data_IF_382083615166
#
_entry.id   IF_382083615166
#
_cell.length_a   1.000
_cell.length_b   1.000
_cell.length_c   1.000
_cell.angle_alpha   90.00
_cell.angle_beta   90.00
_cell.angle_gamma   90.00
#
_symmetry.space_group_name_H-M   'P 1'
#
loop_
_entity.id
_entity.type
_entity.pdbx_description
1 polymer ?
#
# COMPACT_ATOMS: atom_id res chain seq x y z
N UNK A 1 1.92 -2.26 22.57
CA UNK A 1 2.50 -3.49 23.29
C UNK A 1 1.42 -3.21 24.57
N UNK A 2 0.36 -4.13 24.70
CA UNK A 2 -0.84 -4.06 25.71
C UNK A 2 -0.41 -4.90 26.44
N UNK A 3 0.10 -4.76 27.35
CA UNK A 3 0.35 -5.62 28.93
C UNK A 3 -0.99 -6.35 29.24
N UNK A 4 -0.28 -7.29 29.26
CA UNK A 4 -1.79 -8.77 29.89
C UNK A 4 -1.45 -8.34 31.27
N UNK A 5 -2.41 -7.83 32.00
CA UNK A 5 -2.02 -8.51 33.47
C UNK A 5 -2.03 -9.60 33.93
N UNK A 6 -1.04 -9.74 34.58
CA UNK A 6 -1.06 -11.44 34.99
C UNK A 6 -1.28 -11.37 36.53
N UNK A 7 -3.16 -11.46 36.61
CA UNK A 7 -3.54 -11.50 37.91
C UNK A 7 -3.02 -12.97 38.61
N UNK A 8 -2.10 -12.77 39.39
CA UNK A 8 -1.49 -13.97 39.93
C UNK A 8 -2.79 -14.17 40.92
N UNK A 9 -3.68 -15.05 40.79
CA UNK A 9 -5.10 -16.02 42.02
C UNK A 9 -3.60 -16.51 42.94
N UNK A 10 -3.65 -16.03 43.61
CA UNK A 10 -2.66 -16.35 45.67
C UNK A 10 -3.59 -17.90 45.88
N UNK A 11 -3.43 -19.05 45.54
CA UNK A 11 -4.51 -20.15 45.87
C UNK A 11 -3.92 -20.10 47.75
N UNK A 12 -4.54 -19.62 48.72
CA UNK A 12 -4.68 -19.85 50.05
C UNK A 12 -5.68 -20.77 50.40
N UNK A 13 -5.21 -22.14 50.14
CA UNK A 13 -6.01 -23.58 50.39
C UNK A 13 -5.50 -23.60 51.92
N UNK A 14 -5.76 -23.00 53.02
CA UNK A 14 -5.53 -23.32 54.05
C UNK A 14 -6.94 -23.15 55.13
N UNK A 15 -8.00 -23.41 54.79
CA UNK A 15 -9.58 -23.65 55.15
C UNK A 15 -9.54 -24.95 55.94
N UNK A 16 -8.67 -25.62 56.85
CA UNK A 16 -9.13 -26.61 57.80
C UNK A 16 -10.79 -27.12 57.97
N UNK A 17 -11.15 -27.68 57.24
CA UNK A 17 -12.64 -27.82 56.79
C UNK A 17 -13.79 -27.86 58.55
N UNK A 18 -14.19 -27.09 58.81
CA UNK A 18 -14.57 -26.86 59.77
C UNK A 18 -16.08 -27.88 59.59
N UNK A 19 -16.68 -29.00 59.81
CA UNK A 19 -17.86 -29.78 59.41
C UNK A 19 -19.42 -28.40 59.69
N UNK A 20 -19.63 -28.41 58.12
CA UNK A 20 -20.78 -28.04 57.81
C UNK A 20 -22.11 -27.49 59.50
N UNK A 21 -22.14 -26.32 59.02
CA UNK A 21 -23.44 -26.36 60.45
C UNK A 21 -24.51 -26.60 60.79
N UNK A 22 -25.37 -27.27 59.21
CA UNK A 22 -25.86 -28.31 58.99
C UNK A 22 -25.59 -29.56 59.44
N UNK A 23 -24.74 -30.07 59.21
CA UNK A 23 -24.21 -31.43 59.37
C UNK A 23 -23.90 -31.58 61.15
N UNK A 24 -23.34 -30.28 61.69
CA UNK A 24 -23.18 -30.47 63.01
C UNK A 24 -24.18 -30.32 63.77
N UNK A 25 -25.32 -29.28 62.87
CA UNK A 25 -26.39 -29.75 63.73
C UNK A 25 -27.57 -30.85 63.97
N UNK A 26 -27.38 -32.00 62.71
CA UNK A 26 -28.11 -32.69 62.74
C UNK A 26 -27.15 -34.09 63.61
N UNK A 27 -25.97 -33.88 63.52
CA UNK A 27 -24.96 -34.83 64.70
C UNK A 27 -25.60 -34.74 66.19
N UNK A 28 -25.65 -33.61 66.41
CA UNK A 28 -26.14 -32.77 67.66
C UNK A 28 -27.16 -33.16 67.92
N UNK A 29 -28.33 -33.53 67.44
CA UNK A 29 -29.70 -33.41 67.68
C UNK A 29 -29.66 -35.63 67.73
N UNK A 30 -29.13 -36.33 66.47
CA UNK A 30 -28.57 -37.53 66.72
C UNK A 30 -27.86 -38.22 67.84
N UNK A 31 -27.05 -37.69 67.91
CA UNK A 31 -26.15 -37.77 69.26
C UNK A 31 -27.00 -37.69 70.93
N UNK A 32 -28.11 -36.50 70.71
CA UNK A 32 -28.91 -36.58 71.82
C UNK A 32 -29.71 -37.72 72.29
N UNK A 33 -30.56 -37.90 70.62
CA UNK A 33 -31.51 -39.10 70.49
C UNK A 33 -30.59 -40.58 71.54
N UNK A 34 -29.56 -40.70 70.93
CA UNK A 34 -28.98 -41.88 71.04
C UNK A 34 -28.75 -42.07 72.64
N UNK A 35 -28.36 -40.68 73.35
CA UNK A 35 -28.14 -40.60 74.96
C UNK A 35 -29.21 -41.22 75.33
N UNK A 36 -30.52 -40.98 75.03
CA UNK A 36 -31.73 -41.15 75.53
C UNK A 36 -32.29 -42.70 75.54
N UNK A 37 -32.01 -43.31 74.08
CA UNK A 37 -31.58 -44.54 73.96
C UNK A 37 -30.66 -45.47 74.83
N UNK A 38 -29.68 -44.66 74.80
CA UNK A 38 -28.39 -45.75 75.99
C UNK A 38 -29.29 -45.32 77.25
N UNK A 39 -29.57 -44.55 77.40
CA UNK A 39 -30.49 -44.66 79.25
C UNK A 39 -31.67 -45.61 79.43
N UNK A 40 -32.07 -45.68 78.24
CA UNK A 40 -33.42 -46.90 78.59
C UNK A 40 -33.08 -48.03 78.10
N UNK A 41 -32.29 -48.33 77.27
CA UNK A 41 -32.45 -49.72 76.88
C UNK A 41 -30.84 -50.50 77.19
N UNK A 42 -29.84 -49.57 77.07
CA UNK A 42 -28.38 -49.87 77.41
C UNK A 42 -27.51 -49.70 75.92
N UNK A 43 -26.43 -49.31 76.16
CA UNK A 43 -25.34 -49.00 75.05
C UNK A 43 -25.41 -50.00 73.62
N UNK A 44 -25.68 -51.83 74.36
CA UNK A 44 -25.57 -53.00 72.92
C UNK A 44 -26.38 -52.06 72.09
N UNK A 45 -27.33 -51.66 72.17
CA UNK A 45 -28.96 -51.43 71.12
C UNK A 45 -27.73 -50.33 69.82
N UNK A 46 -27.19 -49.62 70.56
CA UNK A 46 -26.65 -48.43 69.17
C UNK A 46 -25.65 -49.26 69.18
N UNK A 47 -24.95 -50.28 69.44
CA UNK A 47 -23.48 -50.30 69.35
C UNK A 47 -22.93 -50.72 67.77
N UNK A 48 -23.85 -51.47 67.21
CA UNK A 48 -23.78 -51.50 65.76
C UNK A 48 -24.14 -50.36 64.62
N UNK A 49 -24.89 -49.42 65.03
CA UNK A 49 -25.72 -48.28 64.35
C UNK A 49 -24.92 -46.89 64.31
N UNK A 50 -24.25 -46.70 65.59
CA UNK A 50 -22.80 -45.16 65.67
C UNK A 50 -22.46 -45.34 64.78
N UNK A 51 -21.68 -46.29 63.66
CA UNK A 51 -20.68 -46.19 63.34
C UNK A 51 -21.20 -46.13 61.65
N UNK A 52 -22.16 -46.68 61.55
CA UNK A 52 -23.03 -46.32 60.40
C UNK A 52 -23.35 -44.64 60.03
N UNK A 53 -24.15 -44.38 61.45
CA UNK A 53 -24.26 -42.73 61.33
C UNK A 53 -23.36 -41.76 61.40
N UNK A 54 -22.23 -42.15 61.98
CA UNK A 54 -20.81 -41.57 61.35
C UNK A 54 -20.47 -41.43 60.71
N UNK A 55 -20.21 -42.45 59.44
CA UNK A 55 -20.12 -42.85 58.37
C UNK A 55 -20.67 -41.95 57.36
N UNK A 56 -22.63 -42.05 57.70
CA UNK A 56 -22.96 -41.55 56.98
C UNK A 56 -23.07 -39.06 56.91
N UNK A 57 -22.84 -38.93 58.44
CA UNK A 57 -22.12 -37.67 58.74
C UNK A 57 -21.55 -36.96 57.85
N UNK A 58 -20.19 -38.21 58.05
CA UNK A 58 -18.98 -37.54 57.38
C UNK A 58 -18.74 -37.53 56.03
N UNK A 59 -19.63 -38.69 55.11
CA UNK A 59 -19.73 -39.03 53.99
C UNK A 59 -21.05 -37.18 53.42
N UNK A 60 -21.92 -37.19 53.99
CA UNK A 60 -22.74 -35.61 53.99
C UNK A 60 -21.50 -34.77 53.77
N UNK A 61 -21.36 -34.24 54.83
CA UNK A 61 -20.33 -33.74 55.24
C UNK A 61 -19.10 -33.23 54.41
N UNK A 62 -18.60 -34.38 53.72
CA UNK A 62 -17.61 -34.49 52.40
C UNK A 62 -18.48 -33.93 51.01
N UNK A 63 -19.18 -34.38 51.10
CA UNK A 63 -20.23 -34.25 49.72
C UNK A 63 -20.54 -32.81 49.74
N UNK A 64 -20.91 -32.16 50.79
CA UNK A 64 -20.88 -30.59 50.76
C UNK A 64 -20.01 -29.68 50.74
N UNK A 65 -19.23 -30.48 51.31
CA UNK A 65 -18.03 -29.48 51.03
C UNK A 65 -17.31 -29.67 49.89
N UNK A 66 -17.33 -30.79 48.80
CA UNK A 66 -16.96 -30.70 47.50
C UNK A 66 -18.46 -29.68 46.66
N UNK A 67 -19.34 -29.99 46.90
CA UNK A 67 -20.47 -29.17 46.27
C UNK A 67 -20.34 -27.89 46.48
N UNK A 68 -19.83 -26.99 47.66
CA UNK A 68 -19.24 -25.86 47.92
C UNK A 68 -18.67 -25.15 47.31
N UNK A 69 -17.00 -26.06 46.89
CA UNK A 69 -16.14 -25.95 45.90
C UNK A 69 -16.45 -26.58 44.58
N UNK A 70 -17.44 -26.49 44.26
CA UNK A 70 -17.44 -26.71 42.75
C UNK A 70 -18.82 -25.77 42.59
N UNK A 71 -19.82 -25.50 43.54
CA UNK A 71 -20.22 -23.66 43.60
C UNK A 71 -18.98 -22.54 43.49
N UNK A 72 -18.06 -22.46 43.75
CA UNK A 72 -17.37 -21.89 43.54
C UNK A 72 -16.57 -21.40 42.47
N UNK A 73 -15.87 -22.93 42.29
CA UNK A 73 -15.32 -22.81 40.86
C UNK A 73 -16.71 -22.48 39.22
N UNK A 74 -17.53 -22.93 39.64
CA UNK A 74 -18.68 -22.56 38.43
C UNK A 74 -18.98 -21.00 38.68
N UNK A 75 -18.85 -19.96 39.94
CA UNK A 75 -18.78 -18.67 39.32
C UNK A 75 -17.59 -17.97 39.05
N UNK A 76 -16.52 -18.66 39.69
CA UNK A 76 -14.86 -18.00 38.97
C UNK A 76 -15.38 -18.11 37.40
N UNK A 77 -15.75 -19.37 36.62
CA UNK A 77 -15.92 -19.86 35.34
C UNK A 77 -16.78 -19.02 34.74
N UNK A 78 -17.60 -18.25 35.51
CA UNK A 78 -18.69 -17.47 35.07
C UNK A 78 -18.63 -16.52 35.07
N UNK A 79 -17.71 -15.95 35.97
CA UNK A 79 -16.73 -14.78 35.70
C UNK A 79 -15.98 -14.36 34.59
N UNK A 80 -15.23 -15.46 34.42
CA UNK A 80 -13.79 -15.63 33.43
C UNK A 80 -14.96 -15.63 31.79
N UNK A 81 -16.07 -16.55 31.94
CA UNK A 81 -16.97 -16.00 30.55
C UNK A 81 -17.34 -14.83 30.09
N UNK A 82 -17.75 -14.29 31.16
CA UNK A 82 -18.37 -12.56 30.82
C UNK A 82 -17.37 -11.74 30.44
N UNK A 83 -15.84 -11.82 31.15
CA UNK A 83 -14.92 -11.04 30.68
C UNK A 83 -14.27 -11.11 29.35
N UNK A 84 -14.48 -12.65 29.24
CA UNK A 84 -14.30 -13.32 27.54
C UNK A 84 -15.04 -12.72 26.75
N UNK A 85 -16.46 -12.44 27.16
CA UNK A 85 -17.39 -11.89 26.02
C UNK A 85 -17.21 -10.40 25.85
N UNK A 86 -16.74 -9.46 27.10
CA UNK A 86 -16.72 -8.23 26.73
C UNK A 86 -15.54 -7.81 26.13
N UNK A 87 -14.36 -8.73 26.18
CA UNK A 87 -13.12 -8.52 25.41
C UNK A 87 -13.84 -9.00 23.90
N UNK A 88 -14.58 -10.13 23.32
CA UNK A 88 -15.45 -10.39 22.03
C UNK A 88 -15.91 -9.55 21.80
N UNK A 89 -16.64 -9.33 22.44
CA UNK A 89 -17.07 -7.42 21.68
C UNK A 89 -16.80 -6.34 21.01
N UNK A 90 -15.46 -6.38 22.54
CA UNK A 90 -14.52 -5.41 22.11
C UNK A 90 -13.67 -5.13 20.86
N UNK A 91 -12.95 -6.51 20.41
CA UNK A 91 -12.13 -6.78 19.49
C UNK A 91 -12.94 -6.88 17.98
N UNK A 92 -14.30 -7.33 18.24
CA UNK A 92 -15.32 -7.55 17.04
C UNK A 92 -15.83 -6.10 16.72
N UNK A 93 -15.53 -5.41 17.70
CA UNK A 93 -15.99 -3.33 17.13
C UNK A 93 -14.76 -3.15 16.86
N UNK A 94 -13.77 -3.05 17.14
CA UNK A 94 -12.41 -2.35 16.62
C UNK A 94 -12.66 -2.96 15.12
N UNK A 95 -12.15 -4.45 14.60
CA UNK A 95 -11.93 -5.60 13.49
C UNK A 95 -13.24 -4.37 12.66
N UNK A 96 -14.58 -4.08 13.43
CA UNK A 96 -15.61 -3.53 12.34
C UNK A 96 -15.11 -2.12 11.94
N UNK A 97 -14.48 -1.78 12.82
CA UNK A 97 -14.29 0.00 12.64
C UNK A 97 -13.12 -0.09 11.54
N UNK A 98 -11.97 -1.25 11.65
CA UNK A 98 -10.69 -1.19 10.94
C UNK A 98 -11.20 -1.68 9.45
N UNK A 99 -12.07 -2.29 9.13
CA UNK A 99 -13.27 -2.47 8.02
C UNK A 99 -13.59 -1.89 7.19
N UNK A 100 -14.05 -1.05 7.97
CA UNK A 100 -14.93 0.38 7.29
C UNK A 100 -13.61 1.08 6.78
N UNK A 101 -12.64 1.74 7.75
CA UNK A 101 -11.81 2.35 7.27
C UNK A 101 -10.81 2.12 5.56
N UNK A 102 -10.71 0.45 6.09
CA UNK A 102 -9.84 -0.16 4.79
C UNK A 102 -10.73 0.12 3.22
N UNK A 103 -11.84 0.11 3.55
CA UNK A 103 -13.23 -0.07 2.31
C UNK A 103 -12.83 1.63 1.71
N UNK A 104 -12.93 2.77 2.79
CA UNK A 104 -12.57 4.40 2.73
C UNK A 104 -11.21 4.46 2.37
N UNK A 105 -10.51 3.91 2.70
CA UNK A 105 -9.03 4.32 1.55
C UNK A 105 -9.02 3.65 0.61
N UNK A 106 -9.66 2.06 0.25
CA UNK A 106 -9.41 1.48 -1.19
C UNK A 106 -10.05 2.69 -2.17
N UNK A 107 -11.51 3.23 -1.99
CA UNK A 107 -12.47 3.84 -2.40
C UNK A 107 -11.90 5.16 -2.68
N UNK A 108 -11.05 5.57 -1.67
CA UNK A 108 -10.02 7.11 -2.20
C UNK A 108 -8.72 6.83 -3.08
N UNK A 109 -7.95 5.56 -2.98
CA UNK A 109 -7.05 5.09 -3.71
C UNK A 109 -7.52 4.77 -4.77
N UNK A 110 -8.55 4.09 -5.31
CA UNK A 110 -9.19 4.00 -6.48
C UNK A 110 -9.44 5.01 -7.78
N UNK A 111 -10.08 6.10 -6.53
CA UNK A 111 -10.09 7.65 -7.03
C UNK A 111 -8.93 8.47 -7.68
N UNK A 112 -8.30 8.58 -6.91
CA UNK A 112 -6.72 9.28 -7.24
C UNK A 112 -6.11 7.98 -8.03
N UNK A 113 -5.98 6.61 -8.59
CA UNK A 113 -5.88 6.36 -9.77
C UNK A 113 -6.07 6.39 -11.08
N UNK A 114 -7.40 6.80 -10.85
CA UNK A 114 -8.50 6.94 -11.84
C UNK A 114 -8.02 8.53 -12.45
N UNK A 115 -8.38 9.14 -11.41
CA UNK A 115 -7.41 10.29 -11.69
C UNK A 115 -6.08 10.84 -12.53
N UNK A 116 -5.32 10.15 -12.15
CA UNK A 116 -3.73 9.56 -12.52
C UNK A 116 -4.01 9.20 -14.30
N UNK A 117 -5.03 8.16 -14.03
CA UNK A 117 -5.39 7.47 -15.08
C UNK A 117 -5.26 8.48 -16.50
N UNK A 118 -6.70 9.50 -15.82
CA UNK A 118 -7.24 10.26 -17.34
C UNK A 118 -5.87 10.88 -17.37
N UNK A 119 -5.30 11.73 -16.11
CA UNK A 119 -3.88 12.77 -16.51
C UNK A 119 -2.80 11.62 -18.03
N UNK A 120 -2.62 10.32 -17.52
CA UNK A 120 -2.11 9.86 -18.29
C UNK A 120 -2.14 9.89 -20.21
N UNK A 121 -3.66 9.72 -19.99
CA UNK A 121 -4.12 9.75 -21.38
C UNK A 121 -4.21 10.98 -21.85
N UNK A 122 -4.74 11.96 -21.15
CA UNK A 122 -4.50 13.25 -21.57
C UNK A 122 -2.78 13.77 -22.06
N UNK A 123 -1.73 13.24 -21.27
CA UNK A 123 -0.53 13.37 -21.83
C UNK A 123 -0.14 12.71 -23.11
N UNK A 124 -0.42 11.29 -23.65
CA UNK A 124 -0.16 10.63 -24.47
C UNK A 124 -0.75 11.03 -25.56
N UNK A 125 -2.04 11.81 -25.30
CA UNK A 125 -2.97 12.50 -26.79
C UNK A 125 -1.87 13.69 -26.95
N UNK A 126 -1.47 14.88 -25.73
CA UNK A 126 -0.65 15.73 -26.17
C UNK A 126 1.05 15.24 -26.79
N UNK A 127 1.55 14.31 -27.10
CA UNK A 127 2.45 13.64 -26.85
C UNK A 127 2.17 13.47 -28.67
N UNK A 128 1.17 12.52 -28.82
CA UNK A 128 1.08 12.35 -30.68
C UNK A 128 1.04 13.70 -31.32
N UNK A 129 0.05 15.14 -30.86
CA UNK A 129 -0.37 15.93 -31.39
C UNK A 129 1.44 16.62 -31.44
N UNK A 130 2.11 16.77 -30.53
CA UNK A 130 3.31 17.23 -30.34
C UNK A 130 4.13 16.77 -32.18
N UNK A 131 3.99 15.01 -31.94
CA UNK A 131 4.57 14.25 -32.86
C UNK A 131 3.96 14.72 -34.33
N UNK A 132 3.15 15.13 -34.42
CA UNK A 132 2.20 15.28 -35.47
C UNK A 132 3.18 16.68 -36.09
N UNK A 133 2.95 17.66 -35.28
CA UNK A 133 3.23 19.41 -35.51
C UNK A 133 4.74 18.98 -36.19
N UNK A 134 5.79 18.00 -34.82
CA UNK A 134 6.93 18.46 -35.42
C UNK A 134 7.01 17.90 -36.65
N UNK A 135 6.50 16.61 -36.86
CA UNK A 135 6.21 16.22 -38.39
C UNK A 135 5.97 16.61 -39.59
N UNK A 136 5.10 17.57 -39.09
CA UNK A 136 4.38 18.89 -40.17
C UNK A 136 5.42 19.72 -40.68
N UNK A 137 6.17 20.54 -39.42
CA UNK A 137 7.55 21.44 -39.43
C UNK A 137 8.66 20.63 -40.35
N UNK A 138 8.83 19.57 -39.74
CA UNK A 138 10.26 18.81 -40.57
C UNK A 138 10.16 19.09 -42.04
N UNK A 139 8.44 18.31 -42.69
CA UNK A 139 8.51 18.45 -44.04
C UNK A 139 8.14 19.73 -44.65
N UNK A 140 7.78 20.75 -43.72
CA UNK A 140 8.09 22.17 -44.49
C UNK A 140 9.14 22.70 -44.57
N UNK A 141 10.39 22.35 -43.72
CA UNK A 141 11.53 22.46 -43.41
C UNK A 141 12.23 22.13 -45.53
N UNK A 142 12.23 21.08 -45.36
CA UNK A 142 12.38 20.10 -46.00
C UNK A 142 12.76 20.95 -47.59
N UNK A 143 10.95 21.81 -47.38
CA UNK A 143 10.67 22.37 -48.87
C UNK A 143 11.43 23.09 -49.34
N UNK A 144 11.80 24.19 -47.81
CA UNK A 144 12.22 25.47 -48.26
C UNK A 144 13.69 24.58 -48.24
N UNK A 145 14.46 23.82 -47.96
CA UNK A 145 15.74 23.88 -47.85
C UNK A 145 15.77 23.44 -49.62
N UNK A 146 14.67 22.46 -50.06
CA UNK A 146 14.69 22.38 -51.45
C UNK A 146 14.87 23.70 -52.28
N UNK A 147 13.94 24.30 -52.10
CA UNK A 147 13.48 25.69 -53.03
C UNK A 147 15.22 26.61 -53.05
N UNK A 148 15.55 26.97 -51.55
CA UNK A 148 17.00 27.32 -51.70
C UNK A 148 17.61 26.60 -52.44
N UNK A 149 17.96 25.19 -52.44
CA UNK A 149 18.92 24.74 -53.39
C UNK A 149 18.80 25.16 -54.54
N UNK A 150 17.97 25.03 -55.25
CA UNK A 150 17.16 25.63 -56.80
C UNK A 150 17.77 27.04 -56.98
N UNK A 151 17.27 27.75 -55.79
CA UNK A 151 17.52 28.91 -56.26
C UNK A 151 18.84 29.70 -56.55
N UNK A 152 20.08 28.85 -55.47
CA UNK A 152 21.50 28.75 -55.30
C UNK A 152 21.95 28.24 -56.62
N UNK A 153 21.48 27.40 -57.27
CA UNK A 153 21.67 26.49 -58.71
C UNK A 153 21.16 27.70 -59.83
N UNK A 154 20.31 28.49 -59.75
CA UNK A 154 20.05 29.20 -60.90
C UNK A 154 21.12 30.76 -60.37
N UNK A 155 21.18 30.99 -59.16
CA UNK A 155 22.63 32.16 -59.05
C UNK A 155 23.62 31.61 -59.64
N UNK A 156 23.82 30.92 -59.51
CA UNK A 156 25.57 30.35 -59.45
C UNK A 156 25.40 29.76 -61.55
N UNK A 157 24.51 29.76 -61.95
CA UNK A 157 24.46 29.63 -63.85
C UNK A 157 24.30 30.75 -63.89
N UNK A 158 23.50 31.74 -63.62
CA UNK A 158 23.51 32.98 -64.00
C UNK A 158 24.92 33.85 -63.63
N UNK A 159 25.69 33.94 -62.37
CA UNK A 159 27.03 34.44 -62.42
C UNK A 159 27.83 33.63 -63.17
N UNK A 160 27.84 32.54 -63.47
CA UNK A 160 28.48 31.99 -64.38
C UNK A 160 28.58 32.65 -65.94
N UNK A 161 27.46 32.65 -66.33
CA UNK A 161 27.02 32.84 -67.91
C UNK A 161 27.42 34.41 -67.57
N UNK A 162 27.32 35.39 -67.03
CA UNK A 162 27.87 36.48 -66.42
C UNK A 162 29.55 37.03 -66.41
N UNK A 163 29.73 35.91 -66.02
CA UNK A 163 31.12 35.68 -65.66
C UNK A 163 31.59 35.61 -67.38
N UNK A 164 31.44 34.75 -67.85
CA UNK A 164 31.44 34.51 -69.08
C UNK A 164 31.27 35.25 -70.38
N UNK A 165 30.67 36.20 -70.56
CA UNK A 165 29.94 37.58 -70.98
C UNK A 165 31.13 38.55 -70.74
N UNK A 166 31.60 38.86 -69.73
CA UNK A 166 32.85 39.29 -69.09
C UNK A 166 34.10 38.95 -69.46
N UNK A 167 34.31 37.49 -69.48
CA UNK A 167 35.66 37.27 -70.02
C UNK A 167 35.43 37.17 -71.87
N UNK A 168 34.76 37.19 -72.56
CA UNK A 168 34.17 37.10 -73.92
C UNK A 168 34.57 39.01 -74.15
N UNK A 169 33.67 39.59 -73.47
CA UNK A 169 33.88 41.04 -73.76
C UNK A 169 35.40 41.89 -73.80
N UNK A 170 35.96 41.51 -73.02
CA UNK A 170 37.83 41.58 -72.61
C UNK A 170 38.30 40.80 -73.88
N UNK A 171 38.18 39.56 -74.26
CA UNK A 171 38.89 38.94 -75.13
C UNK A 171 38.46 39.86 -76.46
N UNK A 172 37.21 40.33 -76.83
CA UNK A 172 36.93 41.10 -77.67
C UNK A 172 37.58 42.40 -78.19
N UNK A 173 38.14 42.95 -77.20
CA UNK A 173 38.72 44.59 -76.56
C UNK A 173 40.05 44.11 -77.00
N UNK A 174 40.97 42.93 -76.38
CA UNK A 174 42.06 42.96 -76.67
C UNK A 174 41.94 42.39 -78.28
N UNK A 175 41.55 41.64 -78.73
CA UNK A 175 41.55 41.42 -80.26
C UNK A 175 41.46 41.99 -81.14
N UNK A 176 40.65 43.34 -80.33
CA UNK A 176 40.51 44.68 -81.32
C UNK A 176 41.75 45.63 -81.26
N UNK A 177 42.39 45.71 -79.97
CA UNK A 177 43.69 46.13 -79.88
C UNK A 177 44.66 45.96 -80.71
N UNK A 178 45.03 44.26 -80.65
CA UNK A 178 45.74 43.86 -81.72
C UNK A 178 45.48 43.64 -82.73
N UNK A 179 44.51 44.22 -83.95
CA UNK A 179 44.28 44.62 -84.97
C UNK A 179 44.71 45.86 -85.14
N UNK A 180 44.84 46.69 -84.52
CA UNK A 180 44.78 48.01 -84.78
C UNK A 180 46.04 48.11 -84.69
N UNK A 181 47.11 47.43 -83.30
CA UNK A 181 48.41 47.15 -83.07
C UNK A 181 49.15 46.72 -84.90
N UNK A 182 48.33 46.19 -85.27
CA UNK A 182 48.97 45.12 -86.37
C UNK A 182 48.94 46.03 -87.64
N UNK A 183 47.83 46.83 -87.93
CA UNK A 183 48.06 47.90 -89.22
C UNK A 183 48.53 49.55 -89.14
N UNK A 184 49.18 49.26 -87.65
CA UNK A 184 50.12 50.30 -87.72
C UNK A 184 51.81 50.23 -87.72
N UNK A 185 51.90 48.71 -88.70
CA UNK A 185 53.20 49.08 -88.91
C UNK A 185 52.99 48.48 -90.44
N UNK A 186 52.61 49.80 -91.11
CA UNK A 186 53.33 49.92 -92.64
C UNK A 186 54.48 51.20 -92.87
N UNK A 187 55.07 50.92 -93.42
CA UNK A 187 56.35 52.00 -93.47
C UNK A 187 55.90 53.51 -93.99
N UNK A 188 55.95 54.18 -93.01
CA UNK A 188 56.38 56.17 -94.26
C UNK A 188 57.54 56.17 -95.16
N UNK A 189 57.46 56.58 -95.87
CA UNK A 189 58.14 57.24 -96.96
C UNK A 189 58.06 57.76 -97.91
N UNK A 190 58.46 58.91 -98.59
CA UNK A 190 57.11 59.62 -99.18
C UNK A 190 57.67 60.11 -100.72
N UNK A 191 56.34 60.54 -101.00
CA UNK A 191 56.08 61.65 -102.29
C UNK A 191 57.27 61.70 -103.71
N UNK A 192 56.88 61.97 -104.62
CA UNK A 192 56.50 62.89 -105.74
C UNK A 192 55.96 62.43 -107.45
N UNK A 193 55.74 63.15 -108.01
CA UNK A 193 55.72 64.03 -108.68
C UNK A 193 54.57 63.14 -110.16
N UNK A 194 54.00 64.55 -110.98
CA UNK A 194 53.26 64.57 -112.16
C UNK A 194 54.14 63.56 -113.13
N UNK A 195 53.93 63.14 -114.52
CA UNK A 195 52.81 63.58 -115.18
C UNK A 195 52.62 62.22 -115.91
#
# INVERSE_FOLDING_TARGET
MMEIDEVVYQDDYGSVSVMSERVSGLANSIYREFERLISSYDEEVVKELMPLVVNVLENLDSVLTENQEHEVELELLKEDNEQLITQYEREKALRKQAEEKFIEFEDALEGEKKDLQTHVESLELQGKQLELKTKNYSDQITRLEERESDMKKEYNALHQRHTEMIQTYVEHIERSKMQQAGNNSQPEGPGSGRT
#
